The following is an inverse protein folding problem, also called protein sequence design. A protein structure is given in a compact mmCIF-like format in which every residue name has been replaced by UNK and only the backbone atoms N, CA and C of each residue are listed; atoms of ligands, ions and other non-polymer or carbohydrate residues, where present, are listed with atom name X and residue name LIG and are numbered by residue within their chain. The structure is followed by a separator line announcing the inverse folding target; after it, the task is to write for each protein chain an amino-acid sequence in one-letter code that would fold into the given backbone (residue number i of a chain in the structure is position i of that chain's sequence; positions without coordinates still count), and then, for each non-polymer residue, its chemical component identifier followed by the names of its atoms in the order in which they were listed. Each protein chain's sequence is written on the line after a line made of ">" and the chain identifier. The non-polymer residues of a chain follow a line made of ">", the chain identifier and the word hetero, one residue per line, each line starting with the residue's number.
data_IF_560322521612
#
_entry.id   IF_560322521612
#
_cell.length_a   1.000
_cell.length_b   1.000
_cell.length_c   1.000
_cell.angle_alpha   90.00
_cell.angle_beta   90.00
_cell.angle_gamma   90.00
#
_symmetry.space_group_name_H-M   'P 1'
#
loop_
_entity.id
_entity.type
_entity.pdbx_description
1 polymer ?
#
# COMPACT_ATOMS: atom_id res chain seq x y z
N UNK A 1 -16.96 -14.84 -27.65
CA UNK A 1 -16.72 -14.23 -26.33
C UNK A 1 -18.07 -13.77 -26.10
N UNK A 2 -18.39 -13.63 -24.83
CA UNK A 2 -20.21 -12.69 -23.93
C UNK A 2 -19.08 -11.74 -23.41
N UNK A 3 -20.14 -11.19 -23.23
CA UNK A 3 -19.74 -9.29 -22.49
C UNK A 3 -19.23 -10.14 -21.35
N UNK A 4 -20.07 -11.01 -20.30
CA UNK A 4 -19.71 -11.46 -19.06
C UNK A 4 -18.44 -12.32 -18.70
N UNK A 5 -18.18 -12.76 -19.94
CA UNK A 5 -16.74 -13.33 -20.32
C UNK A 5 -15.52 -12.49 -20.13
N UNK A 6 -15.69 -11.50 -20.67
CA UNK A 6 -14.86 -10.56 -21.10
C UNK A 6 -14.78 -9.16 -19.68
N UNK A 7 -15.72 -9.22 -19.22
CA UNK A 7 -15.88 -8.78 -18.32
C UNK A 7 -15.33 -9.25 -16.83
N UNK A 8 -15.35 -10.58 -16.41
CA UNK A 8 -14.88 -11.80 -15.93
C UNK A 8 -13.05 -11.58 -16.30
N UNK A 9 -12.45 -11.63 -17.33
CA UNK A 9 -11.28 -11.28 -17.56
C UNK A 9 -10.28 -9.95 -17.34
N UNK A 10 -11.42 -8.92 -17.39
CA UNK A 10 -11.45 -7.83 -16.72
C UNK A 10 -10.86 -7.62 -14.90
N UNK A 11 -12.01 -8.10 -14.20
CA UNK A 11 -11.73 -7.83 -13.05
C UNK A 11 -10.69 -9.07 -12.31
N UNK A 12 -10.37 -10.12 -13.14
CA UNK A 12 -9.31 -11.24 -12.56
C UNK A 12 -8.27 -10.36 -12.83
N UNK A 13 -7.99 -9.63 -13.60
CA UNK A 13 -7.01 -8.63 -14.37
C UNK A 13 -6.21 -7.80 -13.55
N UNK A 14 -7.62 -6.73 -12.74
CA UNK A 14 -7.78 -5.66 -11.87
C UNK A 14 -6.94 -6.77 -10.48
N UNK A 15 -7.81 -7.45 -10.31
CA UNK A 15 -7.78 -8.47 -8.94
C UNK A 15 -6.08 -8.43 -8.57
N UNK A 16 -5.36 -9.05 -9.98
CA UNK A 16 -4.10 -9.33 -9.78
C UNK A 16 -3.32 -8.26 -9.82
N UNK A 17 -3.20 -7.47 -10.62
CA UNK A 17 -2.80 -6.06 -10.31
C UNK A 17 -2.85 -5.85 -8.53
N UNK A 18 -3.80 -5.46 -8.21
CA UNK A 18 -3.79 -5.01 -6.90
C UNK A 18 -3.23 -5.36 -6.09
N UNK A 19 -3.19 -6.92 -6.07
CA UNK A 19 -2.21 -7.87 -5.02
C UNK A 19 -0.84 -7.86 -5.38
N UNK A 20 -0.45 -7.72 -6.78
CA UNK A 20 1.15 -7.40 -6.81
C UNK A 20 1.24 -6.10 -7.10
N UNK A 21 0.72 -5.11 -6.59
CA UNK A 21 0.85 -3.87 -5.90
C UNK A 21 0.96 -3.98 -4.51
N UNK A 22 -0.05 -4.16 -3.87
CA UNK A 22 -0.07 -4.38 -2.53
C UNK A 22 0.55 -4.93 -2.03
N UNK A 23 1.34 -6.28 -2.81
CA UNK A 23 3.03 -6.90 -2.22
C UNK A 23 4.00 -6.01 -2.41
N UNK A 24 4.03 -5.20 -3.70
CA UNK A 24 5.52 -3.89 -4.04
C UNK A 24 5.13 -3.10 -2.53
N UNK A 25 3.84 -2.33 -2.38
CA UNK A 25 3.85 -1.83 -1.11
C UNK A 25 4.13 -1.75 0.16
N UNK A 26 3.70 -2.99 0.54
CA UNK A 26 4.10 -3.72 1.62
C UNK A 26 5.32 -4.17 1.75
N UNK A 27 5.94 -4.67 0.70
CA UNK A 27 7.91 -4.74 0.82
C UNK A 27 8.46 -3.45 0.69
N UNK A 28 8.02 -2.31 0.25
CA UNK A 28 8.36 -1.00 -0.11
C UNK A 28 7.99 -0.65 1.90
N UNK A 29 7.00 -0.68 2.22
CA UNK A 29 6.55 -0.41 3.77
C UNK A 29 7.60 -0.29 4.96
N UNK A 30 7.77 -1.87 4.45
CA UNK A 30 8.91 -2.65 5.20
C UNK A 30 10.10 -1.83 5.12
N UNK A 31 10.87 -1.48 4.06
CA UNK A 31 11.89 -1.19 3.87
C UNK A 31 12.10 1.00 4.46
N UNK A 32 11.12 1.07 4.40
CA UNK A 32 10.48 2.42 4.40
C UNK A 32 10.65 3.04 6.28
N UNK A 33 9.79 1.71 7.05
CA UNK A 33 9.62 1.83 8.11
C UNK A 33 10.60 1.65 8.88
N UNK A 34 12.20 0.90 8.03
CA UNK A 34 13.38 0.99 8.65
C UNK A 34 14.25 2.26 8.54
N UNK A 35 14.18 2.65 7.14
CA UNK A 35 14.86 4.23 6.92
C UNK A 35 14.29 5.17 7.82
N UNK A 36 12.72 5.21 8.05
CA UNK A 36 12.56 6.39 8.92
C UNK A 36 12.62 5.96 10.12
N UNK A 37 13.08 4.53 10.94
CA UNK A 37 13.52 4.55 11.98
C UNK A 37 14.70 5.13 12.60
N UNK A 38 15.79 5.13 11.22
CA UNK A 38 16.98 5.25 11.37
C UNK A 38 17.10 7.05 11.45
N UNK A 39 15.91 7.76 10.75
CA UNK A 39 15.79 9.06 10.68
C UNK A 39 15.70 9.13 11.69
N UNK A 40 14.49 9.03 12.79
CA UNK A 40 13.72 9.34 13.86
C UNK A 40 15.15 9.14 14.89
N UNK A 41 16.12 8.29 15.04
CA UNK A 41 17.32 8.32 15.65
C UNK A 41 17.84 8.71 15.44
N UNK A 42 18.39 9.01 14.43
CA UNK A 42 19.19 10.28 14.09
C UNK A 42 18.98 11.58 14.84
N UNK A 43 18.00 11.76 14.20
CA UNK A 43 16.59 13.20 14.82
C UNK A 43 16.31 13.30 16.47
N UNK A 44 16.61 11.87 17.18
CA UNK A 44 16.18 11.63 18.51
C UNK A 44 17.35 12.33 19.33
N UNK A 45 18.27 12.67 19.05
CA UNK A 45 19.60 13.72 19.88
C UNK A 45 18.79 15.57 19.58
N UNK A 46 17.99 15.63 18.79
CA UNK A 46 17.57 17.13 17.72
C UNK A 46 16.35 17.88 18.36
N UNK A 47 16.34 19.04 18.91
CA UNK A 47 14.94 19.38 19.67
C UNK A 47 14.38 20.90 18.35
N UNK A 48 14.73 20.64 17.08
CA UNK A 48 14.31 21.85 16.15
C UNK A 48 12.87 21.41 15.47
N UNK A 49 12.40 23.00 15.68
CA UNK A 49 10.87 22.60 14.65
C UNK A 49 10.98 21.68 13.59
N UNK A 50 12.42 21.56 12.61
CA UNK A 50 12.05 21.15 11.29
C UNK A 50 12.75 19.71 11.34
N UNK A 51 13.10 19.18 12.53
CA UNK A 51 13.18 17.76 12.96
C UNK A 51 12.01 17.03 13.39
N UNK A 52 11.06 17.73 13.87
CA UNK A 52 10.19 17.77 14.13
C UNK A 52 9.13 17.37 12.87
N UNK A 53 8.97 18.37 11.98
CA UNK A 53 8.54 18.29 11.00
C UNK A 53 8.92 16.82 9.68
N UNK A 54 10.20 16.66 9.63
CA UNK A 54 10.64 15.77 8.95
C UNK A 54 10.34 14.54 9.63
N UNK A 55 9.85 14.31 10.80
CA UNK A 55 9.72 13.25 11.65
C UNK A 55 7.34 13.18 11.55
N UNK A 56 7.23 14.03 11.06
CA UNK A 56 5.78 14.02 11.37
C UNK A 56 5.69 13.52 9.65
N UNK A 57 6.24 14.13 8.34
CA UNK A 57 5.64 13.89 7.31
C UNK A 57 6.09 12.57 6.80
N UNK A 58 7.13 11.61 7.31
CA UNK A 58 7.72 10.61 7.50
C UNK A 58 6.46 9.57 8.19
N UNK A 59 5.59 9.40 9.15
CA UNK A 59 5.18 8.88 9.80
C UNK A 59 3.49 8.73 9.08
N UNK A 60 3.61 10.02 8.12
CA UNK A 60 2.71 10.16 7.62
C UNK A 60 2.58 9.70 5.85
N UNK A 61 3.53 9.41 5.58
CA UNK A 61 3.65 9.06 4.81
C UNK A 61 4.02 7.56 5.11
N UNK A 62 4.31 6.54 6.09
CA UNK A 62 3.76 5.61 6.63
C UNK A 62 2.57 5.02 6.45
N UNK A 63 1.76 5.66 7.49
CA UNK A 63 0.19 5.54 7.61
C UNK A 63 -0.35 5.34 6.24
N UNK A 64 -0.40 6.41 5.16
CA UNK A 64 -0.59 6.66 3.84
C UNK A 64 -0.07 4.83 3.24
N UNK A 65 0.75 4.63 3.44
CA UNK A 65 1.08 3.75 2.27
C UNK A 65 0.63 2.18 2.91
N UNK A 66 0.15 2.31 4.51
CA UNK A 66 -0.30 1.18 5.00
C UNK A 66 -1.80 0.78 4.56
N UNK A 67 -2.39 2.20 4.35
CA UNK A 67 -3.64 2.12 3.82
C UNK A 67 -4.16 2.03 2.62
N UNK A 68 -3.07 2.23 1.72
CA UNK A 68 -3.04 1.65 0.10
C UNK A 68 -2.76 0.39 0.40
N UNK A 69 -2.37 -0.39 0.62
CA UNK A 69 -2.18 -1.82 0.70
C UNK A 69 -3.47 -2.37 1.50
N UNK A 70 -3.77 -1.77 2.70
CA UNK A 70 -5.06 -2.55 2.67
C UNK A 70 -5.89 -2.28 1.86
N UNK A 71 -6.48 -1.33 1.18
CA UNK A 71 -6.87 -0.57 -0.11
C UNK A 71 -7.15 -1.55 -1.09
N UNK A 72 -5.66 -1.78 -1.41
CA UNK A 72 -5.28 -2.67 -2.66
C UNK A 72 -5.75 -4.47 -2.71
N UNK A 73 -5.19 -4.66 -1.28
CA UNK A 73 -5.87 -6.02 -0.77
C UNK A 73 -7.31 -6.48 -0.70
N UNK A 74 -8.28 -5.13 0.02
CA UNK A 74 -9.59 -5.50 0.15
C UNK A 74 -10.25 -5.55 -1.63
N UNK A 75 -9.57 -4.58 -2.21
CA UNK A 75 -10.24 -4.42 -4.27
C UNK A 75 -10.07 -5.73 -4.67
N UNK A 76 -8.35 -6.53 -4.15
CA UNK A 76 -8.28 -7.69 -4.76
C UNK A 76 -8.83 -8.72 -4.02
N UNK A 77 -9.39 -8.50 -3.18
CA UNK A 77 -10.48 -9.59 -2.76
C UNK A 77 -11.78 -9.63 -3.19
N UNK A 78 -12.45 -8.44 -3.45
CA UNK A 78 -13.72 -8.15 -3.54
C UNK A 78 -13.99 -8.37 -5.17
N UNK A 79 -12.89 -8.14 -6.35
CA UNK A 79 -12.74 -8.41 -7.57
C UNK A 79 -12.71 -9.63 -7.59
N UNK A 80 -11.67 -10.67 -6.78
CA UNK A 80 -11.91 -11.96 -6.98
C UNK A 80 -12.89 -12.99 -6.80
N UNK A 81 -13.68 -12.49 -5.42
CA UNK A 81 -14.82 -13.07 -5.29
C UNK A 81 -16.21 -12.95 -5.95
N UNK A 82 -16.21 -11.46 -6.47
CA UNK A 82 -16.88 -11.32 -8.29
C UNK A 82 -16.81 -12.31 -9.28
N UNK A 83 -15.46 -12.34 -9.59
CA UNK A 83 -15.08 -13.59 -10.60
C UNK A 83 -15.65 -14.92 -10.65
N UNK A 84 -15.25 -15.15 -8.98
CA UNK A 84 -15.67 -16.28 -8.42
C UNK A 84 -17.12 -16.79 -8.71
N UNK A 85 -17.89 -16.04 -8.51
CA UNK A 85 -19.46 -15.61 -8.94
C UNK A 85 -19.83 -15.44 -9.86
N UNK A 86 -19.30 -15.58 -10.76
CA UNK A 86 -19.65 -15.37 -12.52
C UNK A 86 -18.96 -16.92 -13.04
#
# INVERSE_FOLDING_TARGET
>A
MSQLGQLKGQIESIAQQAKSTGGQLSAFKAKFSQAAGQVQSTIGGSAQSKDKEVVQAIQDAQSKVDAAVEALNQAARVAAAYGQSL
#
